data_IF_036904680542
#
_entry.id   IF_036904680542
#
_cell.length_a   1.000
_cell.length_b   1.000
_cell.length_c   1.000
_cell.angle_alpha   90.00
_cell.angle_beta   90.00
_cell.angle_gamma   90.00
#
_symmetry.space_group_name_H-M   'P 1'
#
loop_
_entity.id
_entity.type
_entity.pdbx_description
1 polymer ?
#
# COMPACT_ATOMS: atom_id res chain seq x y z
N UNK A 1 -10.12 -3.02 15.30
CA UNK A 1 -9.91 -2.45 14.07
C UNK A 1 -8.76 -3.15 13.57
N UNK A 2 -8.55 -3.42 12.23
CA UNK A 2 -7.05 -3.72 11.75
C UNK A 2 -6.67 -2.92 10.60
N UNK A 3 -5.25 -2.52 10.94
CA UNK A 3 -4.96 -1.59 10.25
C UNK A 3 -3.43 -2.41 9.25
N UNK A 4 -3.06 -1.50 8.21
CA UNK A 4 -1.49 -1.62 7.98
C UNK A 4 -1.08 -0.83 7.70
N UNK A 5 0.59 -0.31 8.18
CA UNK A 5 1.55 0.29 8.08
C UNK A 5 2.41 -0.55 6.76
N UNK A 6 2.21 0.54 5.58
CA UNK A 6 3.95 0.03 4.41
C UNK A 6 4.75 0.95 4.13
N UNK A 7 5.36 0.68 4.45
CA UNK A 7 6.83 1.45 4.13
C UNK A 7 7.13 1.04 2.88
N UNK A 8 7.72 1.76 2.07
CA UNK A 8 8.58 1.35 0.72
C UNK A 8 8.78 2.56 -0.05
N UNK A 9 10.18 2.42 -0.66
CA UNK A 9 10.83 3.25 -1.66
C UNK A 9 10.27 3.01 -2.92
N UNK A 10 10.01 3.79 -3.81
CA UNK A 10 9.59 3.89 -5.24
C UNK A 10 10.71 4.52 -6.38
N UNK A 11 10.63 4.19 -6.94
CA UNK A 11 11.49 4.89 -8.29
C UNK A 11 11.14 6.07 -8.24
N UNK A 12 9.72 6.52 -8.76
CA UNK A 12 9.54 7.93 -8.90
C UNK A 12 7.81 8.26 -8.10
N UNK A 13 7.88 8.92 -7.38
CA UNK A 13 6.57 9.19 -6.69
C UNK A 13 5.52 9.60 -7.71
N UNK A 14 5.67 10.29 -8.61
CA UNK A 14 4.52 10.71 -9.54
C UNK A 14 3.54 9.15 -10.56
N UNK A 15 4.89 8.56 -10.88
CA UNK A 15 4.22 7.47 -11.68
C UNK A 15 3.61 6.32 -10.25
N UNK A 16 3.89 6.18 -9.37
CA UNK A 16 3.43 5.16 -8.39
C UNK A 16 2.20 5.50 -8.36
N UNK A 17 2.22 7.13 -7.69
CA UNK A 17 0.79 7.49 -6.92
C UNK A 17 -0.18 7.29 -8.35
N UNK A 18 0.24 7.52 -9.68
CA UNK A 18 -0.93 6.97 -10.88
C UNK A 18 -1.01 5.30 -10.50
N UNK A 19 -0.32 4.50 -10.36
CA UNK A 19 -0.60 3.29 -9.87
C UNK A 19 -1.62 2.84 -8.98
N UNK A 20 -1.23 3.54 -7.82
CA UNK A 20 -1.38 3.44 -6.52
C UNK A 20 -3.30 4.22 -6.73
N UNK A 21 -3.51 5.18 -7.19
CA UNK A 21 -4.91 5.69 -7.54
C UNK A 21 -5.49 5.04 -8.33
N UNK A 22 -5.05 4.49 -9.40
CA UNK A 22 -6.01 3.74 -10.30
C UNK A 22 -6.66 2.34 -9.70
N UNK A 23 -5.40 1.37 -8.50
CA UNK A 23 -5.79 0.60 -7.87
C UNK A 23 -6.87 0.60 -6.65
N UNK A 24 -7.65 2.04 -6.49
CA UNK A 24 -8.17 2.41 -5.34
C UNK A 24 -9.71 1.47 -5.23
N UNK A 25 -10.29 1.05 -6.59
CA UNK A 25 -11.23 0.30 -6.24
C UNK A 25 -11.12 -1.17 -6.11
N UNK A 26 -9.92 -1.95 -6.02
CA UNK A 26 -9.67 -3.41 -6.28
C UNK A 26 -9.45 -3.39 -4.75
N UNK A 27 -8.70 -1.90 -4.10
CA UNK A 27 -8.17 -1.82 -2.37
C UNK A 27 -9.66 -1.87 -1.69
N UNK A 28 -10.36 -1.22 -2.41
CA UNK A 28 -11.86 -0.78 -1.35
C UNK A 28 -12.97 -2.52 -1.20
N UNK A 29 -12.52 -2.97 -3.01
CA UNK A 29 -13.43 -4.27 -2.90
C UNK A 29 -12.51 -5.45 -2.15
N UNK A 30 -11.39 -5.37 -1.64
CA UNK A 30 -10.48 -6.50 -1.20
C UNK A 30 -10.68 -6.00 0.37
N UNK A 31 -10.91 -5.00 0.94
CA UNK A 31 -11.47 -4.52 2.26
C UNK A 31 -11.00 -3.32 2.81
N UNK A 32 -10.58 -2.51 2.22
CA UNK A 32 -9.81 -1.03 2.68
C UNK A 32 -11.10 -0.08 2.90
N UNK A 33 -10.85 0.19 4.07
CA UNK A 33 -11.76 1.19 4.38
C UNK A 33 -11.42 2.55 4.36
N UNK A 34 -10.07 2.87 4.89
CA UNK A 34 -9.48 4.26 4.93
C UNK A 34 -8.75 3.94 4.81
N UNK A 35 -7.50 5.40 3.95
CA UNK A 35 -6.19 5.52 3.96
C UNK A 35 -5.14 6.15 4.12
N UNK A 36 -4.48 6.57 4.22
CA UNK A 36 -3.26 8.00 4.22
C UNK A 36 -2.26 7.83 3.47
N UNK A 37 -1.46 8.76 2.60
CA UNK A 37 -0.42 8.40 1.64
C UNK A 37 0.70 9.76 2.30
N UNK A 38 1.49 9.53 2.95
CA UNK A 38 2.51 10.41 3.62
C UNK A 38 3.81 9.76 2.71
N UNK A 39 4.74 11.09 2.48
CA UNK A 39 6.32 10.80 2.11
C UNK A 39 7.14 11.50 3.63
N UNK A 40 8.46 10.91 3.12
CA UNK A 40 9.39 11.39 4.15
C UNK A 40 9.35 12.53 3.41
N UNK A 41 10.00 13.46 5.05
CA UNK A 41 9.77 14.80 4.53
C UNK A 41 11.48 14.94 3.88
N UNK A 42 12.20 14.65 3.31
CA UNK A 42 13.74 14.65 3.40
C UNK A 42 14.06 13.69 2.03
N UNK A 43 12.84 12.66 1.71
CA UNK A 43 12.64 11.77 0.18
C UNK A 43 11.40 11.76 -0.24
N UNK A 44 11.43 12.22 -1.26
CA UNK A 44 9.67 12.36 -1.64
C UNK A 44 9.59 11.06 -2.06
N UNK A 45 10.31 9.87 -2.42
CA UNK A 45 10.42 7.86 -2.74
C UNK A 45 10.49 7.38 -2.13
N UNK A 46 10.43 8.38 -0.52
CA UNK A 46 10.36 7.28 0.06
C UNK A 46 8.97 7.08 1.03
N UNK A 47 7.94 6.50 0.97
CA UNK A 47 6.36 6.62 1.16
C UNK A 47 6.12 5.38 1.94
N UNK A 48 4.90 6.19 2.90
CA UNK A 48 4.14 5.22 4.14
C UNK A 48 2.81 5.24 3.67
N UNK A 49 2.09 4.09 3.47
CA UNK A 49 0.58 3.90 3.23
C UNK A 49 0.15 3.10 4.90
N UNK A 50 -0.56 4.06 5.59
CA UNK A 50 -0.99 3.76 6.36
C UNK A 50 -2.94 3.41 6.07
N UNK A 51 -3.48 2.71 6.54
CA UNK A 51 -4.81 2.25 6.42
C UNK A 51 -5.77 1.12 6.84
N UNK A 52 -7.24 1.07 7.06
CA UNK A 52 -7.42 0.92 8.29
C UNK A 52 -8.28 -0.38 7.32
N UNK A 53 -8.19 -1.59 7.57
CA UNK A 53 -8.90 -2.75 6.73
C UNK A 53 -10.18 -3.46 7.41
N UNK A 54 -11.37 -4.03 7.00
CA UNK A 54 -12.10 -5.12 7.43
C UNK A 54 -11.74 -6.30 8.20
N UNK A 55 -10.20 -6.55 8.23
CA UNK A 55 -9.42 -7.33 8.85
C UNK A 55 -8.25 -7.95 8.33
N UNK A 56 -6.92 -7.85 9.14
CA UNK A 56 -5.94 -8.32 8.99
C UNK A 56 -5.85 -9.70 8.14
N UNK A 57 -6.52 -10.53 7.94
CA UNK A 57 -6.54 -11.84 6.99
C UNK A 57 -6.89 -11.11 5.38
N UNK A 58 -7.69 -10.30 5.63
CA UNK A 58 -8.14 -10.01 4.28
C UNK A 58 -7.19 -9.02 3.57
N UNK A 59 -6.35 -8.03 4.40
CA UNK A 59 -5.66 -7.24 4.32
C UNK A 59 -4.21 -8.28 3.45
N UNK A 60 -3.82 -9.06 4.02
CA UNK A 60 -2.90 -9.79 3.87
C UNK A 60 -3.16 -10.86 2.29
N UNK A 61 -4.40 -11.35 2.35
CA UNK A 61 -4.79 -12.24 1.32
C UNK A 61 -4.65 -10.81 -0.01
N UNK A 62 -4.99 -9.56 0.57
CA UNK A 62 -4.75 -8.48 -1.16
C UNK A 62 -3.47 -8.22 -0.85
N UNK A 63 -2.43 -8.13 -0.02
CA UNK A 63 -1.07 -7.45 -0.57
C UNK A 63 -0.25 -8.79 -0.39
N UNK A 64 -0.67 -9.74 -0.08
CA UNK A 64 0.28 -10.97 -0.75
C UNK A 64 -0.27 -11.71 -1.90
N UNK A 65 -1.48 -11.47 -2.81
CA UNK A 65 -1.48 -12.28 -4.26
C UNK A 65 -0.61 -11.81 -5.09
N UNK A 66 -0.58 -12.44 -5.92
CA UNK A 66 0.33 -12.36 -7.09
C UNK A 66 0.30 -11.51 -8.17
N UNK A 67 -0.89 -10.65 -8.41
CA UNK A 67 -1.79 -9.47 -9.05
C UNK A 67 -1.00 -8.53 -8.13
N UNK A 68 -1.09 -8.10 -6.76
CA UNK A 68 -0.40 -7.30 -6.03
C UNK A 68 1.47 -7.36 -6.00
N UNK A 69 1.78 -8.38 -6.18
CA UNK A 69 3.49 -8.39 -6.45
C UNK A 69 3.48 -7.41 -7.84
N UNK A 70 3.03 -8.35 -8.61
CA UNK A 70 2.93 -7.64 -10.07
C UNK A 70 2.70 -5.95 -10.18
N UNK A 71 1.45 -5.82 -9.53
CA UNK A 71 1.93 -4.75 -9.43
C UNK A 71 2.50 -3.45 -8.91
N UNK A 72 3.01 -4.14 -7.86
CA UNK A 72 3.74 -3.21 -7.03
C UNK A 72 5.46 -3.20 -8.17
N UNK A 73 5.87 -4.39 -8.71
CA UNK A 73 7.27 -4.29 -9.05
C UNK A 73 6.96 -3.40 -10.67
N UNK A 74 5.21 -3.55 -11.24
CA UNK A 74 4.94 -2.23 -12.57
C UNK A 74 5.41 -0.86 -12.07
N UNK A 75 4.77 -1.07 -10.57
CA UNK A 75 4.62 0.37 -9.38
C UNK A 75 6.15 1.23 -9.56
N UNK A 76 7.16 0.42 -9.58
CA UNK A 76 8.38 0.64 -9.54
C UNK A 76 9.16 0.22 -7.54
N UNK A 77 8.16 -0.40 -7.01
CA UNK A 77 8.21 -0.50 -5.94
C UNK A 77 9.54 -1.29 -5.08
N UNK A 78 10.33 -0.61 -4.22
CA UNK A 78 11.62 -1.58 -3.77
C UNK A 78 11.18 -1.84 -2.27
N UNK A 79 11.54 -2.71 -2.22
CA UNK A 79 12.25 -3.39 -0.44
C UNK A 79 10.71 -3.05 0.27
N UNK A 80 9.60 -3.01 0.03
CA UNK A 80 8.32 -3.05 1.05
C UNK A 80 8.65 -3.93 2.42
N UNK A 81 8.13 -3.17 3.36
CA UNK A 81 8.11 -3.31 4.57
C UNK A 81 6.27 -3.45 4.87
N UNK A 82 5.98 -4.72 5.63
CA UNK A 82 4.08 -4.48 6.02
C UNK A 82 4.05 -4.68 7.02
N UNK A 83 3.47 -3.72 7.77
CA UNK A 83 3.11 -4.15 9.39
C UNK A 83 2.08 -4.47 9.70
N UNK A 84 1.00 -5.26 10.21
CA UNK A 84 0.00 -5.91 10.36
C UNK A 84 -0.22 -4.93 11.41
N UNK A 85 -1.22 -4.51 12.06
CA UNK A 85 -1.65 -3.91 13.30
C UNK A 85 -2.93 -4.22 13.92
N UNK A 86 -3.96 -4.83 15.18
CA UNK A 86 -4.97 -4.53 15.21
C UNK A 86 -5.01 -3.81 16.76
N UNK A 87 -5.96 -3.33 16.93
CA UNK A 87 -6.40 -2.53 17.93
C UNK A 87 -7.25 -3.06 18.83
#
# INVERSE_FOLDING_TARGET
MAHVLIIHEVDDYPAWKRVFDDAAGIRKQAGERSFQVLSYEQDANRIVHFSEWTSTADARQFFESDELVRIREEAGVRAPEFIYLEE
#
